data_IF_727578241480
#
_entry.id   IF_727578241480
#
_cell.length_a   1.000
_cell.length_b   1.000
_cell.length_c   1.000
_cell.angle_alpha   90.00
_cell.angle_beta   90.00
_cell.angle_gamma   90.00
#
_symmetry.space_group_name_H-M   'P 1'
#
loop_
_entity.id
_entity.type
_entity.pdbx_description
1 polymer ?
#
# COMPACT_ATOMS: atom_id res chain seq x y z
N UNK A 1 -4.83 -1.44 -22.49
CA UNK A 1 -4.16 -0.84 -21.01
C UNK A 1 -3.26 -0.42 -21.42
N UNK A 2 -3.27 1.02 -20.89
CA UNK A 2 -1.97 1.89 -21.09
C UNK A 2 -1.08 1.74 -19.64
N UNK A 3 0.74 1.36 -20.32
CA UNK A 3 1.06 1.24 -18.88
C UNK A 3 1.30 2.13 -18.32
N UNK A 4 0.59 1.76 -16.79
CA UNK A 4 0.90 2.87 -15.87
C UNK A 4 2.15 3.40 -15.59
N UNK A 5 3.25 4.22 -15.63
CA UNK A 5 4.11 4.57 -14.99
C UNK A 5 4.13 5.91 -14.01
N UNK A 6 4.67 5.68 -12.85
CA UNK A 6 5.51 7.10 -12.61
C UNK A 6 6.01 7.55 -13.36
N UNK A 7 6.11 9.15 -12.54
CA UNK A 7 6.51 10.16 -13.34
C UNK A 7 8.06 10.12 -12.66
N UNK A 8 8.36 10.65 -13.36
CA UNK A 8 10.43 11.10 -12.90
C UNK A 8 10.14 11.92 -11.79
N UNK A 9 11.37 11.98 -10.73
CA UNK A 9 11.33 13.55 -10.20
C UNK A 9 11.62 14.71 -11.15
N UNK A 10 12.64 14.50 -12.19
CA UNK A 10 12.25 15.70 -12.99
C UNK A 10 10.88 15.98 -13.30
N UNK A 11 10.13 15.34 -14.22
CA UNK A 11 8.97 15.42 -14.32
C UNK A 11 7.81 16.11 -13.42
N UNK A 12 8.07 15.94 -12.45
CA UNK A 12 6.73 16.02 -10.58
C UNK A 12 7.69 17.49 -10.96
N UNK A 13 9.17 18.16 -11.12
CA UNK A 13 9.55 18.96 -10.54
C UNK A 13 9.52 20.07 -12.03
N UNK A 14 8.80 19.91 -13.11
CA UNK A 14 8.72 20.75 -14.11
C UNK A 14 6.65 20.85 -13.78
N UNK A 15 6.03 20.33 -13.29
CA UNK A 15 4.46 20.33 -13.35
C UNK A 15 4.98 21.28 -12.10
N UNK A 16 5.26 21.29 -11.22
CA UNK A 16 5.65 21.95 -9.36
C UNK A 16 5.90 23.50 -10.02
N UNK A 17 7.21 23.89 -10.95
CA UNK A 17 7.67 25.11 -11.34
C UNK A 17 7.03 25.32 -12.07
N UNK A 18 5.99 25.03 -12.83
CA UNK A 18 4.85 25.93 -13.81
C UNK A 18 3.93 26.56 -12.80
N UNK A 19 3.43 25.56 -12.37
CA UNK A 19 2.70 25.68 -11.09
C UNK A 19 2.59 27.41 -9.97
N UNK A 20 3.76 26.85 -9.80
CA UNK A 20 5.00 28.40 -8.67
C UNK A 20 4.66 29.42 -10.06
N UNK A 21 5.20 28.88 -10.71
CA UNK A 21 5.05 30.53 -12.05
C UNK A 21 3.68 30.82 -12.18
N UNK A 22 3.14 30.43 -11.70
CA UNK A 22 1.12 30.89 -11.62
C UNK A 22 0.44 30.35 -13.06
N UNK A 23 1.40 29.42 -14.37
CA UNK A 23 0.19 29.01 -14.74
C UNK A 23 -0.65 28.03 -14.45
N UNK A 24 -2.04 28.17 -15.12
CA UNK A 24 -3.34 27.42 -14.65
C UNK A 24 -2.88 26.10 -14.97
N UNK A 25 -3.78 25.17 -14.30
CA UNK A 25 -3.78 23.45 -14.77
C UNK A 25 -3.98 23.15 -16.42
N UNK A 26 -5.45 23.52 -16.81
CA UNK A 26 -4.99 23.33 -18.48
C UNK A 26 -3.82 24.04 -19.06
N UNK A 27 -3.30 24.93 -18.84
CA UNK A 27 -1.81 25.48 -19.75
C UNK A 27 -0.44 24.09 -19.54
N UNK A 28 -0.50 23.31 -18.16
CA UNK A 28 0.51 22.67 -17.77
C UNK A 28 0.17 21.25 -18.64
N UNK A 29 -1.44 21.21 -18.34
CA UNK A 29 -1.51 19.84 -19.01
C UNK A 29 -1.11 19.74 -20.34
N UNK A 30 -1.30 21.15 -21.47
CA UNK A 30 -0.73 21.15 -22.66
C UNK A 30 0.19 21.38 -23.36
N UNK A 31 0.86 21.98 -22.49
CA UNK A 31 2.60 22.12 -21.82
C UNK A 31 3.30 20.69 -22.06
N UNK A 32 2.99 19.77 -21.26
CA UNK A 32 3.67 18.38 -20.94
C UNK A 32 3.17 17.50 -21.33
N UNK A 33 1.88 17.46 -21.74
CA UNK A 33 0.80 16.18 -22.30
C UNK A 33 0.69 15.43 -21.08
N UNK A 34 0.57 15.75 -19.89
CA UNK A 34 0.14 15.09 -18.71
C UNK A 34 -1.28 15.12 -18.40
N UNK A 35 -2.16 13.88 -17.73
CA UNK A 35 -2.89 14.04 -17.34
C UNK A 35 -3.27 14.71 -16.47
N UNK A 36 -5.14 15.46 -16.42
CA UNK A 36 -5.11 16.69 -15.43
C UNK A 36 -5.20 16.13 -13.58
N UNK A 37 -5.52 14.94 -14.05
CA UNK A 37 -5.73 14.35 -12.67
C UNK A 37 -4.46 13.89 -12.22
N UNK A 38 -2.78 13.68 -13.15
CA UNK A 38 -1.70 13.88 -12.20
C UNK A 38 -1.06 15.20 -12.25
N UNK A 39 -1.37 16.14 -12.54
CA UNK A 39 -1.18 17.44 -12.62
C UNK A 39 -1.60 18.08 -10.88
N UNK A 40 -2.60 17.81 -11.19
CA UNK A 40 -3.65 18.15 -9.50
C UNK A 40 -2.88 17.50 -8.51
N UNK A 41 -2.86 15.94 -8.88
CA UNK A 41 -2.79 15.57 -7.55
C UNK A 41 -1.02 15.55 -7.53
N UNK A 42 0.17 15.72 -8.34
CA UNK A 42 1.57 16.19 -8.00
C UNK A 42 1.43 17.64 -7.44
N UNK A 43 0.40 18.42 -7.71
CA UNK A 43 0.48 19.76 -7.15
C UNK A 43 0.32 20.01 -5.41
N UNK A 44 -0.92 18.71 -5.44
CA UNK A 44 -1.29 18.38 -3.91
C UNK A 44 -0.36 18.17 -3.52
N UNK A 45 0.35 16.83 -3.62
CA UNK A 45 1.38 16.04 -2.69
C UNK A 45 2.53 17.07 -2.52
N UNK A 46 3.06 18.69 -3.55
CA UNK A 46 4.10 19.28 -3.46
C UNK A 46 3.77 20.07 -2.13
N UNK A 47 2.53 20.60 -2.17
CA UNK A 47 1.52 21.20 -0.77
C UNK A 47 2.00 20.74 0.70
N UNK A 48 1.96 18.83 0.59
CA UNK A 48 1.72 18.42 1.51
C UNK A 48 3.03 18.05 2.24
N UNK A 49 4.06 18.24 1.28
CA UNK A 49 5.73 18.29 1.33
C UNK A 49 5.96 17.01 1.02
N UNK A 50 5.43 16.11 -0.04
CA UNK A 50 5.80 14.81 -0.64
C UNK A 50 6.15 15.21 -1.77
N UNK A 51 7.46 14.74 -1.91
CA UNK A 51 8.58 15.20 -2.64
C UNK A 51 9.22 14.01 -3.69
N UNK A 52 8.87 12.55 -3.21
CA UNK A 52 9.33 11.42 -4.04
C UNK A 52 8.60 10.63 -3.65
N UNK A 53 8.31 9.43 -4.64
CA UNK A 53 7.29 8.48 -4.67
C UNK A 53 8.50 7.11 -4.34
N UNK A 54 9.49 7.23 -4.48
CA UNK A 54 10.77 6.27 -4.62
C UNK A 54 10.48 5.34 -3.71
N UNK A 55 9.83 4.96 -2.79
CA UNK A 55 9.50 3.76 -1.58
C UNK A 55 8.54 2.48 -2.51
N UNK A 56 9.23 1.40 -2.66
CA UNK A 56 8.65 0.26 -2.85
C UNK A 56 7.60 0.36 -2.09
N UNK A 57 6.01 -0.13 -2.59
CA UNK A 57 4.69 -0.19 -2.11
C UNK A 57 5.06 -1.45 -0.84
N UNK A 58 4.78 -1.43 -0.21
CA UNK A 58 5.04 -2.40 1.22
C UNK A 58 4.33 -4.15 0.82
N UNK A 59 3.76 -4.07 -0.67
CA UNK A 59 2.84 -4.90 -0.73
C UNK A 59 1.95 -5.71 -0.23
N UNK A 60 1.21 -6.79 -0.37
CA UNK A 60 0.67 -7.76 0.46
C UNK A 60 1.41 -7.86 2.00
N UNK A 61 1.17 -7.32 3.03
CA UNK A 61 1.54 -7.89 4.50
C UNK A 61 2.03 -9.63 4.70
N UNK A 62 3.04 -9.86 4.79
CA UNK A 62 3.15 -11.46 5.59
C UNK A 62 1.97 -11.75 6.51
N UNK A 63 1.52 -13.18 6.21
CA UNK A 63 0.23 -14.21 7.05
C UNK A 63 0.57 -13.86 8.09
N UNK A 64 2.40 -14.37 8.43
CA UNK A 64 2.96 -14.81 9.76
C UNK A 64 3.34 -13.78 9.97
N UNK A 65 3.78 -13.22 11.77
CA UNK A 65 5.24 -12.35 11.96
C UNK A 65 6.27 -13.39 11.85
N UNK A 66 7.43 -11.93 12.76
CA UNK A 66 8.63 -12.87 12.65
C UNK A 66 8.84 -13.58 13.93
N UNK A 67 7.66 -14.16 14.95
CA UNK A 67 8.14 -14.62 15.86
C UNK A 67 7.53 -16.36 15.26
N UNK A 68 6.46 -16.01 14.07
CA UNK A 68 5.90 -17.22 13.88
C UNK A 68 6.57 -18.04 12.98
N UNK A 69 7.59 -16.69 12.39
CA UNK A 69 8.56 -17.24 11.71
C UNK A 69 9.61 -18.03 11.79
N UNK A 70 10.01 -17.54 13.03
CA UNK A 70 11.18 -18.25 13.82
C UNK A 70 10.77 -19.82 14.25
N UNK A 71 9.39 -19.70 15.13
CA UNK A 71 9.12 -20.60 15.72
C UNK A 71 8.82 -21.87 14.19
N UNK A 72 8.23 -21.50 12.94
CA UNK A 72 8.06 -22.55 12.26
C UNK A 72 9.76 -23.05 11.34
N UNK A 73 10.63 -22.19 11.48
CA UNK A 73 11.95 -22.64 11.14
C UNK A 73 12.28 -23.38 12.34
N UNK A 74 12.44 -23.32 13.55
CA UNK A 74 12.69 -24.47 14.63
C UNK A 74 12.45 -25.81 14.59
N UNK A 75 10.92 -25.69 13.97
CA UNK A 75 10.39 -26.80 13.88
C UNK A 75 10.99 -27.47 12.67
N UNK A 76 10.86 -27.02 11.38
CA UNK A 76 11.36 -27.53 10.49
C UNK A 76 13.23 -27.69 10.63
N UNK A 77 14.05 -26.98 11.37
CA UNK A 77 15.26 -27.58 11.47
C UNK A 77 15.28 -28.60 12.55
N UNK A 78 14.64 -28.66 13.41
CA UNK A 78 14.41 -30.21 14.42
C UNK A 78 14.25 -31.05 13.56
N UNK A 79 13.41 -31.41 12.47
CA UNK A 79 12.50 -32.73 11.83
C UNK A 79 12.79 -31.94 10.09
N UNK A 80 13.82 -32.36 9.64
CA UNK A 80 14.05 -31.91 8.33
C UNK A 80 13.35 -32.53 6.95
N UNK A 81 13.02 -33.90 7.62
CA UNK A 81 11.84 -35.34 6.84
C UNK A 81 10.49 -35.28 6.83
N UNK A 82 10.19 -34.24 8.21
CA UNK A 82 8.70 -33.84 8.52
C UNK A 82 7.44 -33.95 7.17
N UNK A 83 6.78 -34.25 7.49
CA UNK A 83 5.65 -33.92 6.00
C UNK A 83 5.15 -32.60 6.20
N UNK A 84 4.36 -31.80 5.74
CA UNK A 84 3.92 -30.72 5.55
C UNK A 84 2.60 -30.50 6.57
N UNK A 85 1.93 -31.78 6.70
CA UNK A 85 0.73 -32.00 7.73
C UNK A 85 1.30 -31.79 8.76
N UNK A 86 2.23 -32.53 8.72
CA UNK A 86 3.11 -32.61 10.49
C UNK A 86 3.88 -31.53 11.10
N UNK A 87 4.46 -30.45 9.86
CA UNK A 87 4.59 -29.09 10.26
C UNK A 87 3.50 -28.26 10.75
N UNK A 88 2.49 -28.75 10.05
CA UNK A 88 0.88 -27.04 10.29
C UNK A 88 0.93 -28.33 11.50
N UNK A 89 0.49 -29.27 11.68
CA UNK A 89 -0.29 -29.93 12.51
C UNK A 89 0.99 -29.20 14.49
N UNK A 90 2.31 -29.27 14.36
CA UNK A 90 2.81 -29.19 15.00
C UNK A 90 3.25 -28.02 15.15
N UNK A 91 3.10 -27.09 14.44
CA UNK A 91 3.00 -25.53 14.52
C UNK A 91 1.38 -24.90 15.24
N UNK A 92 0.50 -25.09 14.82
CA UNK A 92 -0.99 -25.33 15.34
C UNK A 92 -1.06 -25.62 16.67
N UNK A 93 -0.38 -26.87 17.02
CA UNK A 93 -0.21 -27.34 18.08
C UNK A 93 0.43 -26.57 19.62
N UNK A 94 1.23 -25.96 19.11
CA UNK A 94 1.65 -24.50 20.25
C UNK A 94 1.22 -23.61 20.34
N UNK A 95 0.44 -23.44 18.72
CA UNK A 95 -0.78 -21.87 19.20
C UNK A 95 -1.92 -21.83 20.07
N UNK A 96 -1.98 -22.88 20.07
CA UNK A 96 -3.49 -23.25 21.48
C UNK A 96 -3.35 -22.47 22.69
N UNK A 97 -2.28 -21.56 22.80
CA UNK A 97 -2.07 -20.92 24.38
C UNK A 97 -1.57 -19.25 24.14
N UNK A 98 -1.55 -18.78 22.77
CA UNK A 98 -1.86 -17.27 22.24
C UNK A 98 -1.56 -17.30 21.09
N UNK A 99 -2.75 -16.60 20.45
CA UNK A 99 -3.42 -15.67 19.74
C UNK A 99 -4.31 -15.92 19.32
N UNK A 100 -5.71 -15.12 19.63
CA UNK A 100 -6.88 -14.64 18.86
C UNK A 100 -6.68 -13.37 17.95
N UNK A 101 -6.41 -13.62 17.07
CA UNK A 101 -6.49 -12.70 16.36
C UNK A 101 -7.66 -12.34 14.95
N UNK A 102 -8.92 -11.73 16.11
CA UNK A 102 -10.20 -11.80 15.52
C UNK A 102 -10.45 -10.67 15.17
N UNK A 103 -8.75 -10.04 14.31
CA UNK A 103 -8.48 -8.69 14.35
C UNK A 103 -9.04 -8.73 12.87
N UNK A 104 -8.73 -9.90 11.49
CA UNK A 104 -8.69 -9.52 10.05
C UNK A 104 -10.38 -10.07 9.65
N UNK A 105 -11.57 -10.68 10.60
CA UNK A 105 -12.48 -10.27 9.90
C UNK A 105 -13.45 -9.57 10.33
N UNK A 106 -13.10 -8.33 11.12
CA UNK A 106 -14.44 -7.94 11.67
C UNK A 106 -14.21 -6.38 10.87
N UNK A 107 -12.83 -6.09 9.92
CA UNK A 107 -12.63 -4.73 9.35
C UNK A 107 -12.99 -4.62 8.05
N UNK A 108 -13.87 -5.42 7.47
CA UNK A 108 -14.13 -5.33 6.11
C UNK A 108 -15.92 -4.30 5.57
N UNK A 109 -16.23 -4.21 6.93
CA UNK A 109 -17.94 -3.61 7.33
C UNK A 109 -18.16 -2.30 7.98
N UNK A 110 -16.71 -1.58 8.14
CA UNK A 110 -17.11 -0.35 9.31
C UNK A 110 -16.78 1.12 8.74
N UNK A 111 -15.86 0.88 7.18
CA UNK A 111 -15.38 2.09 6.46
C UNK A 111 -16.26 2.80 5.16
N UNK A 112 -17.44 1.95 5.07
CA UNK A 112 -18.39 2.76 4.68
C UNK A 112 -19.64 3.29 5.04
N UNK A 113 -19.22 4.99 5.47
CA UNK A 113 -20.34 5.91 4.96
C UNK A 113 -20.97 6.03 3.98
N UNK A 114 -22.80 5.54 4.53
CA UNK A 114 -23.65 5.49 3.59
C UNK A 114 -23.49 7.21 3.61
N UNK A 115 -23.90 7.95 2.62
CA UNK A 115 -23.92 9.23 2.39
C UNK A 115 -25.17 8.82 2.00
N UNK A 116 -26.09 9.29 3.23
CA UNK A 116 -27.67 9.71 2.56
C UNK A 116 -28.10 10.75 2.00
N UNK A 117 -27.62 11.28 1.26
CA UNK A 117 -27.61 12.83 0.78
C UNK A 117 -29.44 13.10 0.57
N UNK A 118 -29.91 13.67 1.78
CA UNK A 118 -31.17 14.39 1.85
C UNK A 118 -29.95 15.71 1.75
N UNK A 119 -31.08 16.30 0.82
CA UNK A 119 -31.57 17.86 0.71
C UNK A 119 -31.73 18.30 -1.10
N UNK A 120 -32.33 19.37 -0.76
CA UNK A 120 -33.60 19.71 -0.53
C UNK A 120 -35.32 19.60 -0.84
#
# INVERSE_FOLDING_TARGET
>A
MAKRRELTDFERGLIVGARRMGRSITEVVLAFNFPRSTVSRVYREYLAGITSHGGQRSGRPRMLNDEDLKRLDSIVCANRYATLDEITATFNAGALSAHENQACLTNFSRDYPLHTGNTP
#
